data_IF_232920372584
#
_entry.id   IF_232920372584
#
_cell.length_a   1.000
_cell.length_b   1.000
_cell.length_c   1.000
_cell.angle_alpha   90.00
_cell.angle_beta   90.00
_cell.angle_gamma   90.00
#
_symmetry.space_group_name_H-M   'P 1'
#
loop_
_entity.id
_entity.type
_entity.pdbx_description
1 polymer ?
#
# COMPACT_ATOMS: atom_id res chain seq x y z
N UNK A 1 -13.71 -34.71 -0.57
CA UNK A 1 -13.77 -35.59 -1.89
C UNK A 1 -11.78 -34.70 -2.80
N UNK A 2 -12.60 -35.30 -4.15
CA UNK A 2 -11.02 -34.79 -5.01
C UNK A 2 -10.90 -33.54 -5.34
N UNK A 3 -9.97 -33.14 -5.53
CA UNK A 3 -10.02 -31.28 -5.80
C UNK A 3 -9.28 -31.16 -7.20
N UNK A 4 -9.70 -30.66 -8.04
CA UNK A 4 -9.67 -30.60 -9.89
C UNK A 4 -8.84 -29.58 -10.06
N UNK A 5 -9.40 -28.24 -8.92
CA UNK A 5 -8.50 -27.17 -9.45
C UNK A 5 -8.24 -25.84 -7.80
N UNK A 6 -6.79 -25.47 -7.75
CA UNK A 6 -6.59 -24.88 -6.97
C UNK A 6 -5.98 -23.42 -7.30
N UNK A 7 -6.56 -22.32 -6.99
CA UNK A 7 -5.75 -20.85 -6.90
C UNK A 7 -5.79 -19.91 -5.80
N UNK A 8 -4.45 -19.72 -4.87
CA UNK A 8 -4.11 -19.01 -4.16
C UNK A 8 -4.05 -17.30 -4.73
N UNK A 9 -4.80 -16.82 -4.23
CA UNK A 9 -4.34 -15.02 -5.21
C UNK A 9 -3.00 -14.57 -4.33
N UNK A 10 -2.08 -14.36 -5.35
CA UNK A 10 -0.96 -13.32 -4.54
C UNK A 10 -1.12 -12.02 -5.69
N UNK A 11 0.09 -11.84 -4.69
CA UNK A 11 0.68 -10.23 -5.14
C UNK A 11 1.52 -9.64 -6.32
N UNK A 12 1.17 -9.46 -7.31
CA UNK A 12 1.91 -9.39 -8.64
C UNK A 12 3.00 -8.30 -8.31
N UNK A 13 3.29 -7.75 -7.70
CA UNK A 13 4.23 -7.06 -7.00
C UNK A 13 5.54 -7.38 -6.35
N UNK A 14 4.94 -8.14 -5.34
CA UNK A 14 6.09 -9.10 -4.66
C UNK A 14 6.08 -10.55 -4.31
N UNK A 15 4.60 -11.11 -5.16
CA UNK A 15 4.36 -12.41 -5.28
C UNK A 15 3.82 -12.78 -3.82
N UNK A 16 3.96 -12.24 -2.63
CA UNK A 16 3.18 -12.75 -1.55
C UNK A 16 1.47 -13.09 -1.90
N UNK A 17 1.51 -13.84 -0.61
CA UNK A 17 -0.01 -13.99 -0.52
C UNK A 17 -0.82 -13.07 -0.54
N UNK A 18 -2.17 -13.20 -0.93
CA UNK A 18 -2.90 -12.10 -0.37
C UNK A 18 -3.97 -12.32 0.59
N UNK A 19 -4.02 -13.77 1.18
CA UNK A 19 -4.84 -13.99 1.94
C UNK A 19 -6.12 -14.74 1.94
N UNK A 20 -6.04 -15.29 0.50
CA UNK A 20 -7.43 -16.07 0.04
C UNK A 20 -7.44 -16.81 -1.30
N UNK A 21 -7.58 -17.82 -1.48
CA UNK A 21 -7.56 -18.37 -2.74
C UNK A 21 -8.95 -19.16 -2.81
N UNK A 22 -9.23 -19.96 -3.88
CA UNK A 22 -10.54 -20.88 -4.33
C UNK A 22 -10.00 -22.08 -4.75
N UNK A 23 -10.56 -22.98 -4.25
CA UNK A 23 -10.76 -24.62 -4.55
C UNK A 23 -11.57 -24.79 -5.13
N UNK A 24 -12.05 -25.67 -5.76
CA UNK A 24 -12.78 -26.50 -6.66
C UNK A 24 -12.79 -28.06 -6.40
N UNK A 25 -14.10 -28.50 -6.08
CA UNK A 25 -14.31 -29.83 -6.11
C UNK A 25 -14.63 -30.52 -7.03
N UNK A 26 -14.76 -31.59 -7.39
CA UNK A 26 -15.42 -33.02 -8.49
C UNK A 26 -16.98 -32.58 -7.98
N UNK A 27 -17.22 -32.66 -6.76
CA UNK A 27 -18.58 -32.39 -6.67
C UNK A 27 -19.14 -31.07 -5.82
N UNK A 28 -20.10 -30.65 -6.12
CA UNK A 28 -20.66 -29.42 -5.11
C UNK A 28 -20.64 -29.89 -4.23
N UNK A 29 -21.57 -30.87 -3.56
CA UNK A 29 -22.23 -31.27 -2.55
C UNK A 29 -20.88 -30.89 -1.35
N UNK A 30 -19.59 -31.64 -1.80
CA UNK A 30 -18.58 -31.96 -1.31
C UNK A 30 -18.08 -30.30 -0.80
N UNK A 31 -18.09 -29.52 -1.93
CA UNK A 31 -17.90 -28.03 -1.21
C UNK A 31 -18.63 -27.74 -0.64
N UNK A 32 -20.03 -27.75 -0.36
CA UNK A 32 -20.84 -27.44 0.57
C UNK A 32 -20.34 -27.43 2.19
N UNK A 33 -20.39 -29.07 2.27
CA UNK A 33 -19.57 -29.06 3.32
C UNK A 33 -18.48 -28.93 3.60
N UNK A 34 -17.34 -29.33 3.00
CA UNK A 34 -16.13 -28.30 3.11
C UNK A 34 -16.57 -26.76 3.73
N UNK A 35 -17.40 -26.16 2.89
CA UNK A 35 -17.55 -24.92 3.01
C UNK A 35 -17.77 -24.42 4.84
N UNK A 36 -18.90 -25.18 5.02
CA UNK A 36 -19.75 -25.29 6.32
C UNK A 36 -18.70 -25.56 7.28
N UNK A 37 -17.93 -26.53 7.52
CA UNK A 37 -17.48 -27.47 8.10
C UNK A 37 -16.33 -26.38 8.44
N UNK A 38 -15.78 -26.01 7.92
CA UNK A 38 -14.17 -25.36 7.58
C UNK A 38 -14.47 -23.51 8.19
N UNK A 39 -15.39 -23.20 8.16
CA UNK A 39 -15.81 -22.19 8.16
C UNK A 39 -15.97 -21.57 10.13
N UNK A 40 -14.94 -20.31 10.08
CA UNK A 40 -14.83 -19.59 11.22
C UNK A 40 -13.84 -20.73 11.80
N UNK A 41 -13.24 -21.55 11.23
CA UNK A 41 -12.11 -22.70 11.70
C UNK A 41 -10.68 -22.08 12.73
N UNK A 42 -10.22 -22.33 13.19
CA UNK A 42 -9.02 -21.24 13.92
C UNK A 42 -7.71 -21.85 12.87
N UNK A 43 -7.26 -20.87 12.29
CA UNK A 43 -5.95 -21.58 11.42
C UNK A 43 -5.03 -21.25 12.16
N UNK A 44 -3.99 -21.25 12.58
CA UNK A 44 -3.02 -20.79 13.26
C UNK A 44 -3.18 -19.35 13.78
N UNK A 45 -3.06 -18.24 13.54
CA UNK A 45 -3.24 -16.68 14.22
C UNK A 45 -4.97 -16.43 13.85
N UNK A 46 -5.00 -17.13 12.72
CA UNK A 46 -6.57 -16.01 12.24
C UNK A 46 -7.82 -17.44 11.79
N UNK A 47 -9.10 -16.75 11.83
CA UNK A 47 -10.11 -16.94 11.78
C UNK A 47 -10.38 -18.01 9.96
N UNK A 48 -10.48 -19.06 9.69
CA UNK A 48 -10.54 -19.03 8.13
C UNK A 48 -12.10 -18.72 7.85
N UNK A 49 -12.29 -17.73 6.93
CA UNK A 49 -13.72 -17.41 6.57
C UNK A 49 -14.32 -18.70 4.83
N UNK A 50 -14.77 -19.73 5.17
CA UNK A 50 -15.05 -20.17 4.32
C UNK A 50 -16.74 -19.76 3.25
N UNK A 51 -16.63 -19.57 2.02
CA UNK A 51 -18.34 -19.18 1.78
C UNK A 51 -18.38 -20.24 0.45
N UNK A 52 -18.98 -21.23 0.12
CA UNK A 52 -19.51 -22.06 -1.14
C UNK A 52 -19.84 -20.43 -2.22
N UNK A 53 -19.30 -20.68 -3.54
CA UNK A 53 -19.62 -19.76 -4.51
C UNK A 53 -20.18 -20.55 -5.71
N UNK A 54 -21.39 -20.52 -6.24
CA UNK A 54 -22.36 -21.01 -7.09
C UNK A 54 -21.68 -20.64 -7.91
N UNK A 55 -21.82 -21.51 -9.45
CA UNK A 55 -20.97 -21.28 -10.31
C UNK A 55 -20.99 -20.09 -11.36
N UNK A 56 -22.59 -19.96 -11.24
CA UNK A 56 -22.69 -18.64 -12.53
C UNK A 56 -22.27 -16.95 -11.71
N UNK A 57 -21.56 -17.23 -10.06
CA UNK A 57 -20.92 -16.30 -9.70
C UNK A 57 -19.73 -16.10 -9.87
N UNK A 58 -19.08 -17.62 -10.07
CA UNK A 58 -17.63 -18.22 -10.77
C UNK A 58 -17.09 -17.21 -12.38
N UNK A 59 -16.27 -15.89 -11.93
CA UNK A 59 -15.61 -15.35 -13.20
C UNK A 59 -14.49 -16.57 -14.05
N UNK A 60 -14.84 -16.49 -15.31
CA UNK A 60 -14.72 -17.42 -15.97
C UNK A 60 -13.11 -17.58 -16.16
N UNK A 61 -12.43 -16.74 -16.01
CA UNK A 61 -11.20 -16.61 -15.63
C UNK A 61 -10.49 -17.03 -14.04
N UNK A 62 -10.56 -17.38 -13.81
CA UNK A 62 -10.82 -17.98 -12.12
C UNK A 62 -9.85 -18.62 -11.94
N UNK A 63 -9.99 -19.77 -12.92
CA UNK A 63 -9.07 -20.60 -12.83
C UNK A 63 -7.77 -20.77 -14.20
N UNK A 64 -7.51 -19.93 -14.48
CA UNK A 64 -6.80 -19.48 -15.92
C UNK A 64 -5.10 -19.96 -15.28
N UNK A 65 -4.98 -20.84 -15.75
CA UNK A 65 -3.01 -21.09 -15.30
C UNK A 65 -2.85 -21.82 -13.99
N UNK A 66 -3.93 -22.25 -13.62
CA UNK A 66 -4.19 -23.00 -12.15
C UNK A 66 -3.16 -24.16 -11.89
N UNK A 67 -2.58 -25.03 -12.84
CA UNK A 67 -1.75 -26.04 -13.14
C UNK A 67 -0.59 -25.19 -13.30
N UNK A 68 -0.29 -23.96 -13.49
CA UNK A 68 1.23 -24.05 -13.51
C UNK A 68 1.93 -23.46 -12.47
N UNK A 69 2.88 -23.84 -12.33
CA UNK A 69 3.96 -23.50 -10.45
C UNK A 69 4.07 -22.10 -10.57
N UNK A 70 3.22 -21.22 -9.38
CA UNK A 70 3.84 -20.05 -9.24
C UNK A 70 5.04 -19.70 -9.55
N UNK A 71 5.80 -18.68 -10.28
CA UNK A 71 7.36 -17.91 -10.19
C UNK A 71 7.25 -17.09 -9.76
N UNK A 72 7.58 -16.93 -8.42
CA UNK A 72 7.94 -15.17 -7.71
C UNK A 72 8.55 -14.68 -9.19
N UNK A 73 8.53 -13.05 -9.26
CA UNK A 73 8.63 -12.49 -10.58
C UNK A 73 10.81 -11.96 -9.75
N UNK A 74 11.14 -11.87 -10.97
CA UNK A 74 12.80 -11.91 -10.38
C UNK A 74 13.26 -10.40 -10.66
N UNK A 75 12.55 -9.81 -11.29
CA UNK A 75 12.64 -7.80 -10.99
C UNK A 75 11.38 -7.65 -10.71
N UNK A 76 11.30 -7.49 -8.85
CA UNK A 76 9.57 -6.99 -8.80
C UNK A 76 9.90 -5.54 -8.93
N UNK A 77 8.52 -4.73 -9.34
CA UNK A 77 8.52 -3.43 -9.71
C UNK A 77 8.88 -2.86 -8.41
N UNK A 78 8.48 -3.35 -6.97
CA UNK A 78 9.18 -2.37 -6.30
C UNK A 78 10.40 -1.93 -6.17
N UNK A 79 10.99 -2.91 -6.27
CA UNK A 79 13.01 -3.07 -6.72
C UNK A 79 13.46 -1.89 -7.64
N UNK A 80 12.23 -1.84 -9.25
CA UNK A 80 13.12 -1.20 -9.56
C UNK A 80 12.22 0.71 -9.37
N UNK A 81 11.37 0.89 -8.77
CA UNK A 81 10.94 2.03 -8.28
C UNK A 81 12.04 2.58 -7.13
N UNK A 82 11.72 1.82 -6.27
CA UNK A 82 12.59 2.13 -4.90
C UNK A 82 14.38 2.03 -5.09
N UNK A 83 14.76 1.64 -6.29
CA UNK A 83 15.99 1.67 -6.53
C UNK A 83 16.63 3.01 -6.52
N UNK A 84 17.88 3.19 -5.67
CA UNK A 84 18.28 4.53 -5.56
C UNK A 84 18.75 5.00 -6.85
N UNK A 85 18.67 6.39 -7.60
CA UNK A 85 18.71 6.64 -8.68
C UNK A 85 20.41 7.17 -8.32
N UNK A 86 21.12 7.28 -9.48
CA UNK A 86 22.57 7.96 -9.79
C UNK A 86 22.09 9.74 -9.79
N UNK A 87 23.04 10.91 -9.81
CA UNK A 87 23.26 11.72 -9.90
C UNK A 87 22.98 12.17 -11.55
N UNK A 88 23.19 11.53 -12.48
CA UNK A 88 23.20 11.92 -13.54
C UNK A 88 21.38 11.44 -13.97
N UNK A 89 21.17 10.31 -13.53
CA UNK A 89 19.42 10.02 -13.72
C UNK A 89 18.44 11.16 -12.66
N UNK A 90 19.05 11.16 -11.65
CA UNK A 90 18.42 12.54 -11.40
C UNK A 90 18.31 14.09 -11.99
N UNK A 91 19.83 14.34 -12.37
CA UNK A 91 19.55 15.19 -13.24
C UNK A 91 18.42 15.01 -14.61
N UNK A 92 18.93 14.40 -15.03
CA UNK A 92 17.66 13.40 -16.37
C UNK A 92 16.72 13.68 -15.78
N UNK A 93 15.69 13.02 -14.65
CA UNK A 93 14.91 13.47 -14.53
C UNK A 93 14.42 15.08 -14.34
N UNK A 94 15.48 15.81 -13.54
CA UNK A 94 15.00 17.01 -13.05
C UNK A 94 14.79 17.74 -14.22
N UNK A 95 15.31 17.50 -15.29
CA UNK A 95 15.32 18.66 -16.68
C UNK A 95 13.90 18.00 -17.23
N UNK A 96 13.31 16.54 -17.18
CA UNK A 96 12.24 16.40 -17.77
C UNK A 96 11.19 16.97 -16.55
N UNK A 97 11.38 17.13 -15.39
CA UNK A 97 10.17 17.63 -15.30
C UNK A 97 10.00 19.13 -15.35
N UNK A 98 11.27 20.35 -15.18
CA UNK A 98 10.85 21.65 -16.32
C UNK A 98 10.50 21.52 -17.22
N UNK A 99 10.47 20.66 -18.43
CA UNK A 99 9.92 20.75 -19.13
C UNK A 99 7.90 20.37 -18.93
N UNK A 100 8.01 19.14 -18.34
CA UNK A 100 6.56 19.55 -17.53
C UNK A 100 5.84 20.53 -17.51
N UNK A 101 6.89 21.00 -16.26
CA UNK A 101 6.02 22.69 -15.81
C UNK A 101 6.04 23.45 -16.80
N UNK A 102 7.15 24.12 -17.69
CA UNK A 102 6.86 24.57 -18.89
C UNK A 102 5.24 24.50 -19.70
N UNK A 103 4.99 22.98 -20.29
CA UNK A 103 4.01 23.16 -21.12
C UNK A 103 2.95 23.21 -20.01
N UNK A 104 2.97 22.80 -18.54
CA UNK A 104 1.48 23.11 -17.86
C UNK A 104 1.38 24.43 -18.29
N UNK A 105 2.07 25.50 -17.70
CA UNK A 105 1.95 26.37 -17.33
C UNK A 105 1.69 27.03 -18.89
N UNK A 106 1.82 26.44 -19.89
CA UNK A 106 1.46 27.22 -21.38
C UNK A 106 0.68 26.72 -21.51
N UNK A 107 -0.26 25.64 -20.97
CA UNK A 107 -1.70 25.56 -21.15
C UNK A 107 -2.51 25.93 -19.79
N UNK A 108 -2.03 26.63 -18.78
CA UNK A 108 -2.81 27.37 -18.24
C UNK A 108 -2.93 28.92 -18.26
N UNK A 109 -1.90 29.36 -18.90
CA UNK A 109 -2.29 30.30 -19.87
C UNK A 109 -3.22 30.62 -20.79
N UNK A 110 -2.96 29.60 -21.85
CA UNK A 110 -3.90 29.07 -23.02
C UNK A 110 -5.64 29.25 -22.43
N UNK A 111 -6.05 28.80 -21.30
CA UNK A 111 -7.08 28.73 -20.78
C UNK A 111 -7.45 29.93 -19.95
N UNK A 112 -6.28 31.32 -20.24
CA UNK A 112 -6.55 32.41 -19.34
C UNK A 112 -6.55 32.31 -17.49
N UNK A 113 -6.21 30.86 -17.08
CA UNK A 113 -5.74 31.16 -15.59
C UNK A 113 -4.24 31.73 -15.49
N UNK A 114 -4.33 32.83 -14.83
CA UNK A 114 -2.74 33.17 -14.38
C UNK A 114 -2.63 33.16 -13.14
N UNK A 115 -2.07 31.25 -13.03
CA UNK A 115 -1.32 30.83 -11.84
C UNK A 115 0.19 31.19 -11.67
N UNK A 116 0.77 31.25 -10.77
CA UNK A 116 2.07 30.64 -10.33
C UNK A 116 2.27 30.66 -9.58
N UNK A 117 2.86 28.67 -9.11
CA UNK A 117 3.22 28.10 -8.28
C UNK A 117 4.91 27.87 -8.34
N UNK A 118 5.46 28.24 -6.91
CA UNK A 118 7.07 27.99 -7.00
C UNK A 118 7.00 26.01 -6.96
N UNK A 119 7.17 26.33 -8.30
CA UNK A 119 6.97 24.67 -9.05
C UNK A 119 8.80 23.89 -8.80
N UNK A 120 9.38 23.06 -9.63
CA UNK A 120 10.32 22.20 -9.25
C UNK A 120 11.25 23.23 -9.49
N UNK A 121 11.45 24.13 -10.01
CA UNK A 121 12.34 25.12 -10.33
C UNK A 121 12.55 25.78 -9.07
N UNK A 122 11.77 26.48 -8.38
CA UNK A 122 12.11 27.04 -7.07
C UNK A 122 12.40 25.82 -6.19
N UNK A 123 12.34 24.32 -6.02
CA UNK A 123 12.75 23.73 -5.34
C UNK A 123 14.40 23.74 -5.64
N UNK A 124 14.32 23.27 -6.91
CA UNK A 124 16.07 23.59 -6.96
C UNK A 124 16.79 24.43 -6.68
N UNK A 125 16.52 25.76 -6.22
CA UNK A 125 17.25 26.99 -5.82
C UNK A 125 17.35 26.72 -3.84
N UNK A 126 16.06 26.09 -3.30
CA UNK A 126 16.33 25.90 -1.98
C UNK A 126 17.19 25.48 -1.73
N UNK A 127 17.42 24.02 -2.47
CA UNK A 127 18.63 23.02 -1.55
C UNK A 127 19.82 23.69 -1.97
N UNK A 128 20.30 24.50 -2.74
CA UNK A 128 21.34 24.72 -3.11
C UNK A 128 21.86 25.97 -2.02
N UNK A 129 20.57 26.86 -1.74
CA UNK A 129 20.88 27.62 -0.40
C UNK A 129 21.10 26.90 1.05
N UNK A 130 20.99 25.69 1.17
CA UNK A 130 20.81 25.01 2.33
C UNK A 130 22.28 24.33 2.44
N UNK A 131 22.76 24.29 1.37
CA UNK A 131 24.04 23.17 1.41
C UNK A 131 25.46 23.99 1.20
N UNK A 132 25.11 25.50 2.28
CA UNK A 132 26.37 25.99 2.65
C UNK A 132 25.75 26.10 4.14
N UNK A 133 26.57 25.29 4.83
CA UNK A 133 26.53 25.17 6.31
C UNK A 133 27.37 24.04 6.59
N UNK A 134 28.34 23.52 6.61
CA UNK A 134 29.49 22.64 6.60
C UNK A 134 29.89 23.23 8.51
N UNK A 135 29.46 23.12 9.27
CA UNK A 135 30.50 23.15 10.38
C UNK A 135 31.39 22.36 10.40
N UNK A 136 32.80 22.43 10.98
CA UNK A 136 34.06 21.79 10.99
C UNK A 136 33.64 20.58 11.73
N UNK A 137 34.37 19.70 11.58
CA UNK A 137 34.37 18.00 12.05
C UNK A 137 35.43 18.27 13.05
N UNK A 138 35.75 19.05 14.32
CA UNK A 138 36.22 19.06 15.15
C UNK A 138 36.54 17.79 16.18
N UNK A 139 37.87 16.91 15.50
CA UNK A 139 38.63 15.63 16.52
C UNK A 139 38.64 16.03 17.78
N UNK A 140 38.05 15.82 18.52
CA UNK A 140 37.93 15.34 20.23
C UNK A 140 37.82 13.78 20.15
N UNK A 141 39.08 13.07 20.70
CA UNK A 141 39.48 12.07 21.23
C UNK A 141 39.18 12.61 23.37
N UNK A 142 38.04 12.15 23.09
CA UNK A 142 37.42 12.08 24.33
C UNK A 142 37.68 10.61 25.43
N UNK A 143 39.28 10.42 25.45
CA UNK A 143 39.39 9.13 26.64
C UNK A 143 38.64 9.15 28.14
N UNK A 144 37.42 8.71 28.20
CA UNK A 144 36.43 8.45 29.03
C UNK A 144 37.87 6.97 30.04
N UNK A 145 38.21 7.38 30.55
CA UNK A 145 38.89 6.54 31.31
C UNK A 145 37.81 5.93 32.54
N UNK A 146 38.02 4.63 32.83
CA UNK A 146 36.74 3.51 33.34
C UNK A 146 37.45 3.58 34.88
N UNK A 147 36.14 4.38 35.48
CA UNK A 147 36.03 4.44 36.97
C UNK A 147 35.24 4.89 37.41
N UNK A 148 33.77 4.62 37.65
CA UNK A 148 32.75 5.33 38.57
C UNK A 148 31.67 3.72 38.50
N UNK A 149 31.14 3.53 39.33
CA UNK A 149 30.00 2.79 39.90
C UNK A 149 28.88 2.31 38.81
N UNK A 150 28.66 1.92 38.35
CA UNK A 150 26.46 1.67 38.12
C UNK A 150 26.13 1.66 38.94
N UNK A 151 24.70 2.81 38.82
CA UNK A 151 23.85 2.86 39.56
C UNK A 151 23.02 1.48 39.55
N UNK A 152 22.96 0.50 40.14
CA UNK A 152 21.77 -0.42 40.43
C UNK A 152 20.35 -0.31 40.14
N UNK A 153 19.51 -0.57 39.43
CA UNK A 153 18.08 -0.86 39.52
C UNK A 153 17.03 -0.68 40.68
N UNK A 154 16.79 0.27 41.34
CA UNK A 154 16.26 0.10 42.47
C UNK A 154 14.73 0.14 41.85
N UNK A 155 13.80 -0.85 42.71
CA UNK A 155 12.94 -1.37 42.27
C UNK A 155 11.43 -0.83 42.14
N UNK A 156 10.92 0.43 42.09
CA UNK A 156 10.31 1.28 42.49
C UNK A 156 9.34 1.37 41.28
N UNK A 157 9.92 0.49 40.47
CA UNK A 157 8.96 0.45 38.61
C UNK A 157 7.83 -0.90 38.85
N UNK A 158 7.87 -1.59 39.11
CA UNK A 158 7.22 -3.16 39.60
C UNK A 158 5.79 -2.56 40.78
N UNK A 159 5.78 -1.85 41.73
CA UNK A 159 4.69 -1.39 42.34
C UNK A 159 3.63 -0.69 41.60
N UNK A 160 4.45 -0.39 40.51
CA UNK A 160 3.33 0.91 39.96
C UNK A 160 2.21 -0.25 38.68
N UNK A 161 2.30 -1.43 38.89
CA UNK A 161 1.43 -2.53 37.99
C UNK A 161 1.03 -3.45 37.99
N UNK A 162 1.00 -3.13 40.14
CA UNK A 162 -0.05 -4.06 40.49
C UNK A 162 -1.00 -3.42 41.58
N UNK A 163 -1.34 -2.16 41.00
CA UNK A 163 -2.42 -1.54 41.85
C UNK A 163 -3.83 -1.10 40.50
N UNK A 164 -4.37 -2.22 40.24
CA UNK A 164 -5.64 -1.76 39.33
C UNK A 164 -6.18 -3.31 39.18
N UNK A 165 -6.37 -3.85 40.44
CA UNK A 165 -7.67 -4.92 40.21
C UNK A 165 -8.22 -5.45 41.76
N UNK A 166 -9.67 -5.48 41.46
CA UNK A 166 -10.85 -5.32 42.44
C UNK A 166 -11.39 -3.74 43.04
N UNK A 167 -12.33 -3.66 42.86
CA UNK A 167 -13.34 -3.79 42.66
C UNK A 167 -14.98 -2.93 42.37
N UNK A 168 -15.80 -2.91 41.84
CA UNK A 168 -17.33 -2.80 42.04
C UNK A 168 -17.70 -1.12 42.31
N UNK A 169 -18.93 -1.30 41.48
CA UNK A 169 -20.06 -0.20 41.37
C UNK A 169 -20.19 1.40 40.95
N UNK A 170 -21.22 1.66 39.36
CA UNK A 170 -22.66 2.28 39.59
C UNK A 170 -21.86 3.20 38.45
N UNK A 171 -22.80 3.49 37.55
CA UNK A 171 -22.96 4.94 36.82
C UNK A 171 -22.51 4.88 35.35
N UNK A 172 -23.24 4.25 34.19
CA UNK A 172 -23.21 4.57 33.10
C UNK A 172 -23.12 6.07 32.71
N UNK A 173 -22.14 6.41 32.18
CA UNK A 173 -22.11 7.30 31.07
C UNK A 173 -21.58 7.61 30.06
N UNK A 174 -22.40 6.56 28.86
CA UNK A 174 -22.25 6.48 27.29
C UNK A 174 -22.16 7.57 26.34
N UNK A 175 -20.64 7.93 25.88
CA UNK A 175 -20.54 9.44 25.39
C UNK A 175 -20.91 9.10 24.00
N UNK A 176 -22.03 9.01 23.89
CA UNK A 176 -22.43 8.36 22.35
C UNK A 176 -22.00 9.85 21.44
N UNK A 177 -20.87 10.27 20.88
CA UNK A 177 -20.13 10.74 19.28
C UNK A 177 -21.64 11.03 18.67
N UNK A 178 -22.72 11.80 18.11
CA UNK A 178 -23.23 11.83 17.38
C UNK A 178 -22.82 12.52 16.07
N UNK A 179 -22.63 11.65 15.02
CA UNK A 179 -22.20 12.39 13.89
C UNK A 179 -23.60 12.79 13.10
N UNK A 180 -23.01 13.70 12.09
CA UNK A 180 -24.41 14.24 11.27
C UNK A 180 -24.63 13.33 10.09
N UNK A 181 -26.21 13.37 10.01
CA UNK A 181 -26.66 12.13 8.82
C UNK A 181 -26.17 12.54 7.79
N UNK A 182 -25.36 11.86 6.64
CA UNK A 182 -24.88 11.86 5.42
C UNK A 182 -26.33 12.20 4.01
N UNK A 183 -26.19 13.94 3.91
CA UNK A 183 -27.19 14.21 2.95
C UNK A 183 -27.34 14.02 1.74
N UNK A 184 -27.85 12.72 1.33
CA UNK A 184 -28.08 12.33 -0.05
C UNK A 184 -28.11 13.66 -0.92
N UNK A 185 -27.34 13.67 -1.63
CA UNK A 185 -27.39 14.74 -3.17
C UNK A 185 -26.91 13.98 -4.19
N UNK A 186 -27.41 13.13 -4.99
CA UNK A 186 -27.60 12.96 -6.48
C UNK A 186 -26.60 12.77 -7.68
N UNK A 187 -26.29 11.71 -7.84
CA UNK A 187 -25.61 10.53 -9.05
C UNK A 187 -25.82 11.63 -10.24
N UNK A 188 -24.60 12.38 -10.76
CA UNK A 188 -24.44 13.02 -11.81
C UNK A 188 -23.30 12.41 -12.37
N UNK A 189 -24.61 11.35 -13.68
CA UNK A 189 -23.76 10.56 -14.74
C UNK A 189 -22.41 11.13 -15.16
N UNK A 190 -21.51 10.47 -15.29
CA UNK A 190 -20.24 11.21 -15.88
C UNK A 190 -20.22 10.09 -17.37
N UNK A 191 -20.29 10.90 -18.21
CA UNK A 191 -20.31 10.28 -19.70
C UNK A 191 -19.24 9.58 -20.34
N UNK A 192 -19.62 8.25 -20.87
CA UNK A 192 -18.83 7.35 -21.23
C UNK A 192 -17.72 8.07 -22.50
N UNK A 193 -16.23 7.76 -22.12
CA UNK A 193 -15.14 8.25 -22.90
C UNK A 193 -15.41 7.18 -24.50
N UNK A 194 -15.35 7.16 -25.69
CA UNK A 194 -15.37 6.99 -26.77
C UNK A 194 -14.06 6.26 -27.15
N UNK A 195 -13.97 5.49 -28.01
CA UNK A 195 -12.31 4.70 -27.89
C UNK A 195 -12.21 5.42 -29.20
N UNK A 196 -10.58 6.09 -29.43
CA UNK A 196 -10.11 7.21 -30.45
C UNK A 196 -9.69 5.32 -31.54
N UNK A 197 -10.19 5.59 -32.45
CA UNK A 197 -9.92 5.09 -34.00
C UNK A 197 -8.84 5.76 -34.26
N UNK A 198 -7.44 4.86 -34.39
CA UNK A 198 -6.27 4.67 -35.35
C UNK A 198 -6.48 4.81 -36.70
N UNK A 199 -6.23 5.84 -37.46
CA UNK A 199 -5.96 6.31 -39.15
C UNK A 199 -4.76 5.08 -39.50
N UNK A 200 -5.35 4.35 -40.13
CA UNK A 200 -4.16 3.07 -41.14
C UNK A 200 -3.65 3.84 -42.04
N UNK A 201 -2.21 3.67 -41.71
CA UNK A 201 -1.59 3.99 -42.70
C UNK A 201 -1.14 2.91 -43.72
N UNK A 202 -1.55 2.98 -44.85
CA UNK A 202 -1.58 2.27 -45.81
C UNK A 202 -0.07 2.19 -46.40
N UNK A 203 0.41 1.46 -46.69
CA UNK A 203 2.42 1.11 -46.87
C UNK A 203 1.74 1.23 -48.56
N UNK A 204 2.22 2.22 -49.10
CA UNK A 204 2.91 2.03 -50.73
C UNK A 204 3.41 1.38 -50.92
N UNK A 205 3.36 0.43 -51.99
CA UNK A 205 4.32 -0.69 -52.23
C UNK A 205 5.73 0.01 -53.10
#
# INVERSE_FOLDING_TARGET
>A
GTVTRLRLSRSKKTGASKGYGFIEFESDDVAKIVADTMNNYLFSERLLKCQFIAPERVHENLFKNCDKRFLKPSQPAVRRYNRVRSLLQKAKMTKRLLRKEKLLRKRLAEKGLKYDFPGFAAQELSIKRKKVNTSKKSELNVSLSSQDPTPVCTPTVLERRKASQADDDAEDNEITLRLPPASVKNAVQRPKKQPRERPNLKKQK
#
